data_IF_770478900836
#
_entry.id   IF_770478900836
#
_cell.length_a   1.000
_cell.length_b   1.000
_cell.length_c   1.000
_cell.angle_alpha   90.00
_cell.angle_beta   90.00
_cell.angle_gamma   90.00
#
_symmetry.space_group_name_H-M   'P 1'
#
loop_
_entity.id
_entity.type
_entity.pdbx_description
1 polymer ?
#
# COMPACT_ATOMS: atom_id res chain seq x y z
N UNK A 1 -24.46 -11.10 5.82
CA UNK A 1 -24.09 -9.68 6.20
C UNK A 1 -23.59 -9.00 5.09
N UNK A 2 -23.63 -7.52 5.19
CA UNK A 2 -23.79 -6.94 3.30
C UNK A 2 -22.23 -7.23 3.14
N UNK A 3 -22.18 -7.65 2.19
CA UNK A 3 -21.16 -8.04 1.21
C UNK A 3 -20.57 -6.54 0.78
N UNK A 4 -19.32 -6.46 1.53
CA UNK A 4 -18.70 -5.15 1.65
C UNK A 4 -18.15 -5.22 0.11
N UNK A 5 -18.62 -4.30 -0.47
CA UNK A 5 -18.63 -4.70 -2.21
C UNK A 5 -16.85 -3.81 -2.56
N UNK A 6 -16.34 -5.12 -2.12
CA UNK A 6 -14.42 -4.33 -1.96
C UNK A 6 -13.54 -5.51 -2.65
N UNK A 7 -12.67 -5.06 -4.07
CA UNK A 7 -11.92 -5.35 -4.56
C UNK A 7 -10.56 -5.63 -4.24
N UNK A 8 -10.05 -6.83 -3.97
CA UNK A 8 -8.72 -7.08 -3.65
C UNK A 8 -7.55 -7.04 -4.01
N UNK A 9 -6.82 -6.70 -4.27
CA UNK A 9 -5.50 -6.99 -5.12
C UNK A 9 -4.26 -7.30 -4.46
N UNK A 10 -3.74 -8.74 -4.28
CA UNK A 10 -3.12 -9.51 -3.76
C UNK A 10 -1.97 -9.81 -4.78
N UNK A 11 -0.41 -9.38 -4.94
CA UNK A 11 1.00 -9.89 -5.58
C UNK A 11 1.78 -10.32 -4.86
N UNK A 12 2.48 -10.97 -5.43
CA UNK A 12 3.69 -11.53 -4.66
C UNK A 12 4.74 -9.92 -4.77
N UNK A 13 5.58 -9.19 -3.96
CA UNK A 13 6.62 -8.46 -4.18
C UNK A 13 7.55 -8.91 -5.26
N UNK A 14 7.68 -9.71 -5.56
CA UNK A 14 8.89 -10.55 -6.83
C UNK A 14 8.40 -9.82 -8.38
N UNK A 15 6.88 -9.63 -8.17
CA UNK A 15 5.73 -9.62 -9.26
C UNK A 15 6.47 -8.19 -9.73
N UNK A 16 6.71 -6.93 -9.11
CA UNK A 16 7.00 -5.61 -9.44
C UNK A 16 8.78 -5.41 -9.61
N UNK A 17 9.40 -6.57 -9.53
CA UNK A 17 10.68 -6.53 -9.37
C UNK A 17 11.22 -5.47 -11.42
N UNK A 18 11.96 -4.96 -10.95
CA UNK A 18 12.38 -4.10 -12.65
C UNK A 18 11.30 -3.36 -13.07
N UNK A 19 10.60 -3.03 -12.26
CA UNK A 19 9.42 -1.51 -12.64
C UNK A 19 9.77 -0.87 -11.80
N UNK A 20 9.71 0.89 -12.02
CA UNK A 20 10.16 1.74 -11.41
C UNK A 20 8.96 2.06 -10.36
N UNK A 21 8.53 1.28 -9.25
CA UNK A 21 7.33 1.10 -8.57
C UNK A 21 8.28 0.53 -6.98
N UNK A 22 7.72 1.66 -5.92
CA UNK A 22 7.82 2.02 -4.98
C UNK A 22 5.94 1.47 -4.49
N UNK A 23 5.73 0.42 -3.74
CA UNK A 23 4.64 0.08 -3.08
C UNK A 23 4.49 0.49 -1.83
N UNK A 24 5.47 1.19 -1.36
CA UNK A 24 5.33 1.73 0.07
C UNK A 24 5.48 3.48 -0.38
N UNK A 25 6.02 3.94 -1.52
CA UNK A 25 5.44 5.23 -1.60
C UNK A 25 4.09 5.56 -1.39
N UNK A 26 2.71 4.65 -1.82
CA UNK A 26 1.82 4.66 -2.07
C UNK A 26 1.29 5.17 -0.17
N UNK A 27 0.38 5.88 -0.01
CA UNK A 27 -0.64 6.04 1.59
C UNK A 27 -1.45 4.75 1.97
N UNK A 28 -1.35 3.98 3.00
CA UNK A 28 -2.10 3.53 3.16
C UNK A 28 -3.34 3.36 3.45
N UNK A 29 -4.30 4.34 3.37
CA UNK A 29 -5.18 4.77 2.80
C UNK A 29 -5.09 6.24 2.09
N UNK A 30 -6.09 5.61 1.08
CA UNK A 30 -6.45 7.00 -0.14
C UNK A 30 -7.99 7.15 -0.28
N UNK A 31 -8.30 8.15 -0.40
CA UNK A 31 -9.92 8.85 -0.72
C UNK A 31 -9.46 9.63 -2.10
N UNK A 32 -9.55 8.76 -3.56
CA UNK A 32 -10.26 9.31 -4.42
C UNK A 32 -11.44 10.17 -4.48
N UNK A 33 -11.45 10.89 -5.11
CA UNK A 33 -12.60 11.59 -5.95
C UNK A 33 -12.21 12.15 -7.18
N UNK A 34 -13.68 12.36 -7.89
CA UNK A 34 -13.63 12.26 -9.10
C UNK A 34 -13.08 11.63 -10.39
N UNK A 35 -12.42 12.32 -11.23
CA UNK A 35 -11.88 11.58 -11.90
C UNK A 35 -10.91 10.63 -11.86
N UNK A 36 -9.91 10.99 -10.80
CA UNK A 36 -8.80 9.52 -10.28
C UNK A 36 -9.86 8.35 -9.71
N UNK A 37 -11.18 8.86 -9.10
CA UNK A 37 -11.74 7.47 -8.37
C UNK A 37 -12.14 6.72 -10.05
N UNK A 38 -12.67 7.13 -10.83
CA UNK A 38 -13.56 6.59 -12.15
C UNK A 38 -12.01 5.90 -12.43
N UNK A 39 -11.15 6.50 -12.73
CA UNK A 39 -9.99 5.79 -13.87
C UNK A 39 -9.63 4.69 -12.72
N UNK A 40 -9.03 4.75 -11.48
CA UNK A 40 -9.00 3.61 -10.71
C UNK A 40 -9.75 2.57 -10.66
N UNK A 41 -11.23 2.95 -10.05
CA UNK A 41 -12.07 1.97 -10.56
C UNK A 41 -12.27 1.07 -11.42
N UNK A 42 -12.03 1.66 -13.36
CA UNK A 42 -11.82 1.32 -14.13
C UNK A 42 -11.10 0.12 -14.39
N UNK A 43 -9.48 0.63 -13.66
CA UNK A 43 -8.32 -0.28 -13.94
C UNK A 43 -8.12 -2.12 -13.35
N UNK A 44 -8.92 -1.47 -11.63
CA UNK A 44 -8.84 -2.56 -11.01
C UNK A 44 -10.64 -3.35 -11.32
N UNK A 45 -11.43 -3.24 -11.51
CA UNK A 45 -12.02 -4.00 -12.89
C UNK A 45 -11.31 -4.25 -13.40
N UNK A 46 -10.71 -3.78 -14.67
CA UNK A 46 -10.34 -4.68 -16.05
C UNK A 46 -9.10 -5.50 -15.08
N UNK A 47 -8.32 -5.45 -14.15
CA UNK A 47 -7.06 -5.98 -13.28
C UNK A 47 -8.90 -7.40 -13.25
N UNK A 48 -9.20 -6.92 -12.64
CA UNK A 48 -9.86 -8.11 -11.89
C UNK A 48 -10.57 -9.24 -12.99
N UNK A 49 -11.17 -8.76 -14.29
CA UNK A 49 -11.55 -9.42 -15.88
C UNK A 49 -10.47 -9.90 -16.10
N UNK A 50 -8.93 -9.70 -16.34
CA UNK A 50 -7.84 -10.29 -16.65
C UNK A 50 -7.23 -11.40 -15.81
N UNK A 51 -7.63 -11.21 -14.86
CA UNK A 51 -7.26 -11.71 -13.87
C UNK A 51 -7.82 -13.00 -13.97
N UNK A 52 -9.16 -13.09 -14.10
CA UNK A 52 -10.17 -14.06 -14.10
C UNK A 52 -10.09 -14.57 -15.63
N UNK A 53 -10.16 -14.42 -16.97
CA UNK A 53 -9.97 -14.41 -17.73
C UNK A 53 -8.90 -15.51 -18.72
N UNK A 54 -7.61 -15.00 -17.66
CA UNK A 54 -6.65 -15.31 -18.60
C UNK A 54 -5.83 -16.02 -17.37
N UNK A 55 -6.60 -16.94 -16.52
CA UNK A 55 -6.02 -17.27 -15.32
C UNK A 55 -5.32 -19.02 -15.62
N UNK A 56 -3.91 -19.27 -15.67
CA UNK A 56 -3.24 -20.07 -16.19
C UNK A 56 -2.39 -20.09 -16.85
N UNK A 57 -2.70 -19.20 -17.82
CA UNK A 57 -1.98 -18.47 -19.03
C UNK A 57 -0.72 -18.13 -18.55
N UNK A 58 0.58 -18.10 -19.43
CA UNK A 58 1.96 -17.93 -18.89
C UNK A 58 2.38 -16.41 -19.08
N UNK A 59 1.38 -16.02 -20.51
CA UNK A 59 2.14 -14.92 -20.75
C UNK A 59 0.94 -13.76 -20.30
N UNK A 60 -0.42 -13.97 -19.32
CA UNK A 60 -1.01 -13.01 -18.98
C UNK A 60 -0.31 -12.64 -17.74
N UNK A 61 1.02 -13.58 -17.24
CA UNK A 61 1.74 -12.83 -15.97
C UNK A 61 2.06 -11.93 -16.19
N UNK A 62 2.63 -11.62 -17.57
CA UNK A 62 3.27 -10.11 -17.96
C UNK A 62 2.31 -9.05 -18.39
N UNK A 63 0.69 -9.52 -18.77
CA UNK A 63 0.28 -8.12 -19.02
C UNK A 63 -0.60 -7.89 -17.20
N UNK A 64 -0.48 -8.70 -16.60
CA UNK A 64 -1.23 -8.45 -15.05
C UNK A 64 -0.40 -7.85 -14.56
N UNK A 65 0.87 -7.83 -14.24
CA UNK A 65 2.39 -7.17 -13.80
C UNK A 65 2.01 -6.00 -14.23
N UNK A 66 2.23 -5.80 -15.78
CA UNK A 66 1.83 -4.58 -16.31
C UNK A 66 0.51 -3.66 -15.80
N UNK A 67 -0.35 -3.81 -15.76
CA UNK A 67 -1.53 -3.45 -15.02
C UNK A 67 -1.53 -3.35 -14.14
N UNK A 68 -0.55 -3.91 -13.02
CA UNK A 68 -0.53 -3.91 -11.87
C UNK A 68 0.49 -2.70 -11.44
N UNK A 69 1.29 -2.37 -12.30
CA UNK A 69 2.58 -1.63 -12.43
C UNK A 69 2.17 0.36 -12.63
N UNK A 70 0.91 0.19 -13.46
CA UNK A 70 0.18 1.54 -14.02
C UNK A 70 -0.29 2.07 -13.14
N UNK A 71 -1.71 0.96 -12.47
CA UNK A 71 -2.00 1.17 -11.51
C UNK A 71 -1.62 1.69 -10.13
N UNK A 72 -0.29 1.24 -9.86
CA UNK A 72 0.25 1.80 -8.68
C UNK A 72 1.17 3.30 -8.73
N UNK A 73 1.65 3.02 -10.17
CA UNK A 73 2.66 4.48 -10.96
C UNK A 73 1.71 5.68 -10.72
N UNK A 74 -0.23 5.32 -10.73
CA UNK A 74 -0.97 6.62 -11.03
C UNK A 74 -1.07 6.73 -9.70
N UNK A 75 -1.10 5.82 -8.92
CA UNK A 75 -1.62 5.95 -7.37
C UNK A 75 -0.30 6.68 -6.68
N UNK A 76 0.57 6.86 -7.02
CA UNK A 76 1.68 7.53 -6.35
C UNK A 76 1.75 8.98 -6.88
N UNK A 77 1.02 9.15 -8.33
CA UNK A 77 1.09 10.70 -8.55
C UNK A 77 0.30 11.38 -8.04
N UNK A 78 -0.81 10.47 -7.58
CA UNK A 78 -2.21 11.23 -7.18
C UNK A 78 -1.50 12.57 -6.37
N UNK A 79 -2.00 13.31 -6.39
CA UNK A 79 -1.70 14.91 -4.79
C UNK A 79 -2.04 14.12 -3.87
N UNK A 80 -1.18 14.29 -2.78
CA UNK A 80 -0.75 13.83 -1.57
C UNK A 80 -2.52 14.46 -0.94
N UNK A 81 -3.86 14.22 -0.87
CA UNK A 81 -4.62 15.01 0.55
C UNK A 81 -3.76 14.51 1.23
N UNK A 82 -3.21 14.12 2.30
CA UNK A 82 -2.79 13.63 3.43
C UNK A 82 -2.16 15.19 4.58
N UNK A 83 -2.61 14.74 5.64
CA UNK A 83 -2.64 15.46 7.00
C UNK A 83 -1.43 16.11 6.92
N UNK A 84 -1.19 17.71 8.08
CA UNK A 84 -0.22 18.61 8.29
C UNK A 84 1.24 17.77 8.69
N UNK A 85 0.98 16.06 8.98
CA UNK A 85 2.42 15.46 9.40
C UNK A 85 3.05 16.01 8.05
N UNK A 86 4.58 16.00 8.96
CA UNK A 86 5.71 15.66 8.24
C UNK A 86 6.10 14.57 7.50
N UNK A 87 6.14 14.39 6.07
CA UNK A 87 6.62 13.03 5.39
C UNK A 87 7.54 12.52 6.31
N UNK A 88 8.59 12.24 6.82
CA UNK A 88 9.35 11.44 7.91
C UNK A 88 8.38 10.87 8.68
N UNK A 89 7.47 11.60 9.67
CA UNK A 89 6.65 11.35 10.63
C UNK A 89 5.88 10.37 10.02
N UNK A 90 4.91 10.41 8.60
CA UNK A 90 3.97 9.78 7.95
C UNK A 90 4.78 8.25 7.61
N UNK A 91 5.94 8.25 7.00
CA UNK A 91 6.84 7.43 6.68
C UNK A 91 7.21 6.67 8.08
N UNK A 92 7.31 6.81 8.87
CA UNK A 92 7.79 6.22 10.26
C UNK A 92 6.56 5.76 11.11
N UNK A 93 5.77 6.27 10.52
CA UNK A 93 4.31 5.38 11.45
C UNK A 93 3.96 4.25 10.60
N UNK A 94 3.57 4.91 8.98
CA UNK A 94 3.79 3.05 7.96
C UNK A 94 4.66 2.36 8.33
N UNK A 95 6.01 1.97 8.79
CA UNK A 95 7.09 1.27 8.93
C UNK A 95 6.27 1.32 10.09
N UNK A 96 5.88 1.51 11.43
CA UNK A 96 5.18 0.98 12.66
C UNK A 96 4.53 -0.03 12.39
N UNK A 97 3.38 0.51 12.16
CA UNK A 97 2.10 -0.04 11.17
C UNK A 97 2.29 -1.51 11.01
N UNK A 98 2.94 -1.37 10.05
CA UNK A 98 3.41 -2.72 9.26
C UNK A 98 4.11 -4.27 10.23
N UNK A 99 5.33 -3.55 10.55
CA UNK A 99 6.06 -4.33 11.83
C UNK A 99 4.90 -4.33 13.01
N UNK A 100 4.20 -3.76 13.60
CA UNK A 100 3.24 -4.03 14.21
C UNK A 100 2.41 -5.45 13.94
N UNK A 101 1.86 -5.33 12.61
CA UNK A 101 1.24 -6.23 11.89
C UNK A 101 1.85 -7.34 11.64
N UNK A 102 3.16 -7.61 11.39
CA UNK A 102 3.22 -9.03 11.07
C UNK A 102 4.19 -9.69 12.37
N UNK A 103 4.47 -8.62 13.76
CA UNK A 103 5.33 -9.02 14.96
C UNK A 103 3.93 -9.01 15.97
N UNK A 104 2.98 -9.13 16.07
CA UNK A 104 2.41 -8.75 17.12
C UNK A 104 1.67 -9.81 17.90
N UNK A 105 2.09 -10.94 17.25
CA UNK A 105 1.86 -12.39 17.71
C UNK A 105 3.22 -12.97 18.66
N UNK A 106 4.24 -11.98 18.58
CA UNK A 106 5.43 -12.15 19.25
C UNK A 106 5.89 -11.48 20.06
N UNK A 107 5.71 -10.00 20.15
CA UNK A 107 5.67 -8.91 21.12
C UNK A 107 4.64 -7.89 21.36
N UNK A 108 4.57 -7.25 22.23
CA UNK A 108 3.45 -6.34 22.27
C UNK A 108 4.06 -5.21 23.02
N UNK A 109 5.66 -5.05 22.81
CA UNK A 109 6.33 -4.05 23.54
C UNK A 109 6.32 -2.93 22.48
N UNK A 110 6.16 -1.85 22.77
CA UNK A 110 6.77 -0.27 21.87
C UNK A 110 8.28 -0.88 21.33
N UNK A 111 9.26 -0.77 22.63
CA UNK A 111 10.87 -0.82 22.28
C UNK A 111 11.26 -1.91 21.62
N UNK A 112 10.38 -2.72 21.74
CA UNK A 112 11.07 -4.20 20.40
C UNK A 112 11.01 -3.74 19.11
N UNK A 113 9.70 -2.80 18.85
CA UNK A 113 9.14 -2.49 17.55
C UNK A 113 10.74 -1.27 16.66
N UNK A 114 10.56 -0.40 17.94
CA UNK A 114 11.78 0.37 17.68
C UNK A 114 13.09 0.02 17.68
N UNK A 115 13.39 -0.90 18.05
CA UNK A 115 15.02 -1.51 17.82
C UNK A 115 14.90 -2.21 16.76
N UNK A 116 13.88 -2.78 15.85
CA UNK A 116 13.66 -3.63 14.84
C UNK A 116 13.83 -2.58 13.45
N UNK A 117 12.86 -1.19 13.59
CA UNK A 117 13.06 0.08 12.88
C UNK A 117 14.07 0.99 13.03
N UNK A 118 14.91 0.48 13.62
CA UNK A 118 16.14 1.75 13.74
C UNK A 118 16.11 3.07 14.75
N UNK A 119 14.96 2.65 15.22
CA UNK A 119 15.03 4.40 15.94
C UNK A 119 14.14 4.77 17.17
N UNK A 120 14.25 5.11 18.05
CA UNK A 120 14.07 5.40 19.56
C UNK A 120 12.57 5.39 19.72
N UNK A 121 12.01 4.99 20.58
CA UNK A 121 10.22 5.08 21.08
C UNK A 121 10.22 6.47 21.19
N UNK A 122 10.78 7.17 21.20
CA UNK A 122 10.45 8.54 20.86
C UNK A 122 10.31 8.94 20.02
N UNK A 123 10.62 9.02 18.39
CA UNK A 123 10.53 8.84 17.56
C UNK A 123 9.43 8.19 16.66
N UNK A 124 9.08 6.83 17.25
CA UNK A 124 7.57 6.77 17.16
C UNK A 124 6.43 7.46 17.73
N UNK A 125 6.71 7.55 18.66
CA UNK A 125 5.77 7.91 19.56
C UNK A 125 5.30 9.55 19.19
N UNK A 126 6.22 10.74 18.50
CA UNK A 126 6.25 11.66 17.70
C UNK A 126 5.21 11.47 15.96
N UNK A 127 6.27 9.84 16.00
CA UNK A 127 5.23 9.66 14.06
C UNK A 127 4.23 9.46 14.79
N UNK A 128 3.37 8.94 15.81
CA UNK A 128 2.04 8.46 16.61
C UNK A 128 1.49 10.06 16.42
N UNK A 129 2.05 10.74 17.23
CA UNK A 129 1.23 12.22 17.46
C UNK A 129 0.78 13.15 15.86
N UNK A 130 1.90 13.01 15.40
CA UNK A 130 2.13 13.55 13.68
C UNK A 130 0.89 13.53 13.04
N UNK A 131 0.30 12.17 13.11
CA UNK A 131 -0.79 11.46 12.07
C UNK A 131 -2.38 11.31 12.99
N UNK A 132 -2.17 11.88 14.22
CA UNK A 132 -3.38 11.92 15.18
C UNK A 132 -4.22 13.35 15.33
#
# INVERSE_FOLDING_TARGET
GPQLDATVVSWDPAALRGLDVDPDAVPAWLQLAGEDEDAVINEVSQLAVDCQRHRGLAVARGLLRHQLAVLLLRLSMLPERAHPATRAEAATFHRLCREVERGYQHTRRVEDYAARLGCSVRTLTRACLAVT
#
